data_IF_685142244332
#
_entry.id   IF_685142244332
#
_cell.length_a   1.000
_cell.length_b   1.000
_cell.length_c   1.000
_cell.angle_alpha   90.00
_cell.angle_beta   90.00
_cell.angle_gamma   90.00
#
_symmetry.space_group_name_H-M   'P 1'
#
loop_
_entity.id
_entity.type
_entity.pdbx_description
1 polymer ?
#
# COMPACT_ATOMS: atom_id res chain seq x y z
N UNK A 1 -16.97 -8.37 -4.60
CA UNK A 1 -16.52 -7.23 -4.94
C UNK A 1 -15.75 -6.65 -4.93
N UNK A 2 -15.07 -5.71 -5.49
CA UNK A 2 -13.70 -5.43 -5.36
C UNK A 2 -13.63 -3.64 -5.80
N UNK A 3 -13.02 -3.51 -4.25
CA UNK A 3 -12.55 -1.75 -3.98
C UNK A 3 -11.45 -1.61 -4.02
N UNK A 4 -10.87 -0.33 -4.86
CA UNK A 4 -9.92 -0.24 -5.27
C UNK A 4 -8.62 0.58 -4.03
N UNK A 5 -8.11 0.25 -3.70
CA UNK A 5 -7.23 1.28 -2.12
C UNK A 5 -6.93 2.74 -2.87
N UNK A 6 -7.21 3.12 -1.99
CA UNK A 6 -6.29 4.78 -1.92
C UNK A 6 -5.27 4.77 -1.56
N UNK A 7 -4.14 5.58 -2.72
CA UNK A 7 -2.73 5.65 -2.59
C UNK A 7 -2.56 7.26 -2.19
N UNK A 8 -2.32 8.02 -1.67
CA UNK A 8 -2.16 9.40 -1.27
C UNK A 8 -0.92 9.93 -1.80
N UNK A 9 -1.03 11.23 -2.11
CA UNK A 9 0.02 11.98 -3.08
C UNK A 9 1.47 12.17 -2.31
N UNK A 10 1.36 11.78 -1.10
CA UNK A 10 2.47 11.44 -0.22
C UNK A 10 3.56 10.51 -0.28
N UNK A 11 2.74 9.52 -0.48
CA UNK A 11 3.46 8.40 -1.19
C UNK A 11 4.06 8.03 -2.91
N UNK A 12 3.58 8.84 -3.32
CA UNK A 12 3.40 8.83 -5.14
C UNK A 12 5.04 9.98 -4.99
N UNK A 13 4.74 11.30 -3.65
CA UNK A 13 6.29 11.83 -4.05
C UNK A 13 6.83 11.11 -3.52
N UNK A 14 7.19 10.15 -2.79
CA UNK A 14 8.09 9.37 -2.15
C UNK A 14 8.75 8.17 -2.93
N UNK A 15 7.48 7.41 -3.62
CA UNK A 15 8.05 6.47 -4.52
C UNK A 15 8.73 6.98 -5.86
N UNK A 16 7.98 8.29 -6.76
CA UNK A 16 9.03 8.95 -7.57
C UNK A 16 10.35 9.84 -7.52
N UNK A 17 10.10 10.14 -5.64
CA UNK A 17 10.96 11.09 -5.78
C UNK A 17 12.28 9.93 -5.58
N UNK A 18 11.85 8.64 -4.81
CA UNK A 18 13.43 7.91 -4.66
C UNK A 18 13.99 7.47 -5.95
N UNK A 19 12.84 7.19 -6.86
CA UNK A 19 13.43 6.47 -7.85
C UNK A 19 14.16 7.74 -8.75
N UNK A 20 13.71 9.10 -8.71
CA UNK A 20 14.53 10.21 -9.41
C UNK A 20 15.52 10.44 -8.58
N UNK A 21 15.70 10.61 -7.75
CA UNK A 21 16.62 10.88 -6.68
C UNK A 21 18.16 9.43 -7.18
N UNK A 22 17.76 8.25 -7.68
CA UNK A 22 18.56 6.84 -7.64
C UNK A 22 19.25 7.16 -9.12
N UNK A 23 18.25 7.59 -10.25
CA UNK A 23 18.26 8.12 -11.46
C UNK A 23 19.45 9.08 -11.76
N UNK A 24 19.04 9.79 -11.15
CA UNK A 24 19.85 11.52 -11.24
C UNK A 24 21.34 11.34 -10.78
N UNK A 25 21.62 10.48 -9.50
CA UNK A 25 23.06 9.71 -9.29
C UNK A 25 23.59 9.23 -9.61
N UNK A 26 23.00 8.55 -10.93
CA UNK A 26 23.23 7.40 -11.68
C UNK A 26 23.49 8.22 -12.98
N UNK A 27 23.14 8.65 -13.02
CA UNK A 27 23.61 10.01 -14.26
C UNK A 27 24.64 10.67 -13.48
N UNK A 28 24.52 11.35 -12.71
CA UNK A 28 25.96 11.95 -12.32
C UNK A 28 27.47 10.79 -12.16
N UNK A 29 27.42 9.85 -11.88
CA UNK A 29 28.34 8.77 -11.63
C UNK A 29 28.76 8.67 -13.00
N UNK A 30 27.58 8.53 -13.92
CA UNK A 30 28.31 8.37 -15.32
C UNK A 30 29.22 9.84 -16.36
N UNK A 31 28.83 10.66 -16.18
CA UNK A 31 28.74 12.01 -16.60
C UNK A 31 30.25 12.18 -16.16
N UNK A 32 30.78 12.04 -14.51
CA UNK A 32 32.00 12.01 -13.83
C UNK A 32 33.18 11.28 -13.93
N UNK A 33 32.58 10.11 -14.80
CA UNK A 33 33.28 9.01 -14.98
C UNK A 33 33.84 8.17 -13.57
N UNK A 34 32.92 7.89 -12.98
CA UNK A 34 33.24 7.08 -11.58
C UNK A 34 33.44 5.57 -11.91
N UNK A 35 33.49 4.99 -10.86
CA UNK A 35 34.24 3.60 -10.83
C UNK A 35 32.67 2.89 -11.06
N UNK A 36 33.35 1.66 -11.92
CA UNK A 36 31.91 1.16 -12.43
C UNK A 36 31.20 0.17 -11.55
N UNK A 37 31.86 -0.11 -10.23
CA UNK A 37 30.88 -0.52 -9.14
C UNK A 37 30.31 0.63 -8.47
N UNK A 38 30.06 1.80 -8.37
CA UNK A 38 28.94 2.68 -8.00
C UNK A 38 27.65 2.47 -9.13
N UNK A 39 28.15 2.34 -9.90
CA UNK A 39 27.08 2.36 -11.29
C UNK A 39 26.10 1.03 -11.05
N UNK A 40 26.55 0.06 -10.95
CA UNK A 40 26.26 -1.35 -10.20
C UNK A 40 25.18 -1.10 -9.49
N UNK A 41 26.14 -0.79 -7.98
CA UNK A 41 25.16 -0.43 -7.00
C UNK A 41 24.16 0.21 -6.73
N UNK A 42 24.24 1.44 -7.40
CA UNK A 42 23.19 2.34 -7.93
C UNK A 42 21.84 1.19 -9.03
N UNK A 43 22.30 0.64 -9.47
CA UNK A 43 21.46 -0.23 -10.45
C UNK A 43 20.83 -1.15 -9.58
N UNK A 44 21.39 -1.60 -9.02
CA UNK A 44 20.75 -2.91 -7.85
C UNK A 44 19.88 -2.01 -7.01
N UNK A 45 20.12 -0.67 -6.25
CA UNK A 45 19.24 -0.14 -5.37
C UNK A 45 17.87 0.52 -6.16
N UNK A 46 18.21 0.63 -7.37
CA UNK A 46 17.14 1.19 -8.01
C UNK A 46 15.97 -0.16 -8.62
N UNK A 47 16.57 -1.44 -8.75
CA UNK A 47 15.74 -2.53 -8.56
C UNK A 47 15.33 -2.80 -7.52
N UNK A 48 15.86 -2.87 -6.47
CA UNK A 48 15.38 -3.34 -5.17
C UNK A 48 14.22 -2.45 -5.00
N UNK A 49 14.29 -0.76 -5.08
CA UNK A 49 13.53 -0.13 -4.53
C UNK A 49 12.27 0.07 -5.20
N UNK A 50 12.11 -0.26 -6.48
CA UNK A 50 11.14 -0.18 -7.61
C UNK A 50 10.06 -1.63 -7.16
N UNK A 51 11.08 -2.76 -6.72
CA UNK A 51 10.36 -3.74 -6.29
C UNK A 51 9.60 -3.87 -5.02
N UNK A 52 10.43 -3.19 -4.26
CA UNK A 52 9.53 -2.83 -2.70
C UNK A 52 8.29 -2.33 -3.07
N UNK A 53 8.21 -1.54 -4.09
CA UNK A 53 7.38 -0.06 -3.81
C UNK A 53 6.09 -0.70 -5.00
N UNK A 54 6.61 -0.83 -6.02
CA UNK A 54 5.68 -0.87 -7.38
C UNK A 54 4.41 -2.21 -7.02
N UNK A 55 4.56 -3.14 -5.84
CA UNK A 55 3.72 -3.73 -5.70
C UNK A 55 2.65 -3.29 -5.18
N UNK A 56 3.28 -2.48 -4.14
CA UNK A 56 2.23 -1.58 -3.22
C UNK A 56 1.34 -0.82 -4.24
N UNK A 57 1.91 -0.38 -4.85
CA UNK A 57 0.94 0.53 -5.95
C UNK A 57 0.20 -0.37 -6.72
N UNK A 58 0.19 -1.27 -7.29
CA UNK A 58 0.18 -2.41 -8.24
C UNK A 58 -0.98 -2.97 -7.69
N UNK A 59 -1.03 -3.56 -6.38
CA UNK A 59 -1.76 -4.98 -5.43
C UNK A 59 -2.48 -4.14 -4.09
N UNK A 60 -2.99 -3.62 -4.34
CA UNK A 60 -3.23 -2.22 -3.42
C UNK A 60 -5.60 -2.79 -3.78
N UNK A 61 -5.43 -3.04 -3.12
CA UNK A 61 -7.48 -2.84 -3.52
C UNK A 61 -8.12 -4.42 -2.00
N UNK A 62 -9.36 -3.67 -1.91
CA UNK A 62 -10.10 -4.72 -1.12
C UNK A 62 -10.86 -6.12 -1.64
N UNK A 63 -11.25 -7.17 -1.15
CA UNK A 63 -12.20 -8.11 -2.11
C UNK A 63 -13.07 -8.48 -1.06
N UNK A 64 -14.55 -8.36 -1.30
CA UNK A 64 -15.32 -8.86 -0.26
C UNK A 64 -16.09 -10.09 -1.17
N UNK A 65 -16.05 -11.25 -0.64
CA UNK A 65 -16.09 -12.66 -1.55
C UNK A 65 -16.19 -13.43 -0.47
N UNK A 66 -16.90 -14.12 -0.74
CA UNK A 66 -17.65 -15.86 0.33
C UNK A 66 -18.46 -15.77 1.86
N UNK A 67 -18.57 -14.26 2.12
CA UNK A 67 -18.31 -14.32 3.62
C UNK A 67 -16.67 -13.72 4.23
N UNK A 68 -16.12 -13.50 3.57
CA UNK A 68 -14.40 -12.72 3.69
C UNK A 68 -14.36 -11.48 3.07
N UNK A 69 -13.51 -10.65 3.93
CA UNK A 69 -13.15 -9.58 3.52
C UNK A 69 -11.27 -9.71 3.24
N UNK A 70 -11.05 -9.82 2.12
CA UNK A 70 -9.32 -9.93 1.94
C UNK A 70 -8.66 -8.50 1.51
N UNK A 71 -7.62 -8.21 2.16
CA UNK A 71 -6.88 -6.94 1.89
C UNK A 71 -5.79 -7.35 1.02
N UNK A 72 -5.30 -7.10 0.17
CA UNK A 72 -4.41 -6.94 -0.74
C UNK A 72 -3.58 -5.97 -0.64
N UNK A 73 -2.42 -5.59 -0.20
CA UNK A 73 -1.49 -4.43 -0.24
C UNK A 73 0.19 -4.96 -0.13
N UNK A 74 0.51 -4.81 -1.67
CA UNK A 74 1.94 -4.99 -1.79
C UNK A 74 2.01 -6.63 -1.80
N UNK A 75 3.20 -6.91 -1.26
CA UNK A 75 3.43 -8.81 -0.97
C UNK A 75 1.93 -9.47 -0.11
N UNK A 76 1.84 -8.43 0.93
CA UNK A 76 0.98 -8.92 2.26
C UNK A 76 -0.25 -9.22 1.87
N UNK A 77 -1.20 -10.61 2.12
CA UNK A 77 -2.62 -10.94 2.05
C UNK A 77 -3.06 -10.66 3.38
N UNK A 78 -4.28 -9.93 3.76
CA UNK A 78 -4.66 -9.90 5.36
C UNK A 78 -6.24 -10.48 4.88
N UNK A 79 -6.93 -11.19 5.43
CA UNK A 79 -8.32 -12.02 5.52
C UNK A 79 -8.61 -12.03 7.04
N UNK A 80 -9.70 -11.11 7.08
CA UNK A 80 -10.76 -11.54 8.42
C UNK A 80 -12.29 -12.17 7.67
N UNK A 81 -12.95 -12.86 8.54
CA UNK A 81 -14.43 -13.27 8.39
C UNK A 81 -15.49 -12.01 9.04
N UNK A 82 -15.97 -11.56 7.61
CA UNK A 82 -16.92 -10.29 7.99
C UNK A 82 -18.39 -10.89 9.37
N UNK A 83 -18.38 -12.07 9.53
CA UNK A 83 -18.78 -12.17 11.18
C UNK A 83 -17.84 -11.91 12.18
N UNK A 84 -16.83 -12.16 12.15
CA UNK A 84 -16.12 -12.05 13.47
C UNK A 84 -15.76 -10.25 13.64
N UNK A 85 -16.01 -9.27 12.26
CA UNK A 85 -16.03 -7.79 12.82
C UNK A 85 -16.66 -7.34 13.48
N UNK A 86 -16.06 -7.20 14.57
CA UNK A 86 -17.15 -6.40 16.09
C UNK A 86 -17.14 -5.06 15.63
N UNK A 87 -16.42 -4.47 15.07
CA UNK A 87 -15.91 -3.02 14.85
C UNK A 87 -15.49 -2.37 13.96
N UNK A 88 -15.80 -1.50 13.11
CA UNK A 88 -15.67 -0.57 12.14
C UNK A 88 -15.06 0.85 12.47
N UNK A 89 -14.16 1.71 12.59
CA UNK A 89 -13.85 3.10 13.01
C UNK A 89 -12.86 3.43 11.99
N UNK A 90 -13.14 5.20 11.86
CA UNK A 90 -12.16 5.73 11.00
C UNK A 90 -10.97 6.03 12.01
N UNK A 91 -9.96 5.86 11.33
CA UNK A 91 -7.96 6.77 11.88
C UNK A 91 -7.61 7.76 10.95
N UNK A 92 -7.12 8.48 11.25
CA UNK A 92 -6.28 9.46 10.82
C UNK A 92 -4.76 8.70 11.01
N UNK A 93 -4.36 8.20 11.91
CA UNK A 93 -3.31 7.69 13.17
C UNK A 93 -2.35 7.43 11.33
N UNK A 94 -0.71 8.05 11.74
CA UNK A 94 -0.05 8.18 10.68
C UNK A 94 0.72 7.19 10.98
N UNK A 95 0.95 5.86 11.95
CA UNK A 95 1.71 4.88 12.47
C UNK A 95 1.25 3.78 11.91
N UNK A 96 0.19 3.60 11.44
CA UNK A 96 -0.36 2.44 11.71
C UNK A 96 -0.18 1.44 10.40
N UNK A 97 0.26 0.67 10.21
CA UNK A 97 1.44 -0.22 9.39
C UNK A 97 0.64 -0.92 7.46
N UNK A 98 -0.29 -0.46 7.05
CA UNK A 98 -1.06 -0.94 6.07
C UNK A 98 -1.79 -0.71 5.42
N UNK A 99 -1.54 1.04 5.17
CA UNK A 99 -2.19 2.01 4.18
C UNK A 99 -1.05 3.10 3.60
N UNK A 100 -1.39 2.97 2.02
CA UNK A 100 -0.23 4.43 1.41
C UNK A 100 -1.31 5.51 1.28
N UNK A 101 -2.41 5.63 2.05
CA UNK A 101 -3.31 6.74 2.48
C UNK A 101 -3.57 6.94 4.72
N UNK A 102 -3.71 8.23 4.18
CA UNK A 102 -3.54 8.47 5.92
C UNK A 102 -5.18 8.73 6.06
N UNK A 103 -6.09 8.39 5.01
CA UNK A 103 -7.21 8.59 5.31
C UNK A 103 -8.20 6.48 5.54
N UNK A 104 -7.97 6.44 6.48
CA UNK A 104 -7.95 4.62 7.36
C UNK A 104 -8.88 4.48 7.48
N UNK A 105 -9.81 2.86 7.64
CA UNK A 105 -10.69 2.21 8.16
C UNK A 105 -9.69 1.05 9.37
N UNK A 106 -10.07 1.34 10.62
CA UNK A 106 -9.20 0.21 10.86
C UNK A 106 -10.67 -0.80 11.36
N UNK A 107 -10.81 -2.20 10.66
CA UNK A 107 -12.03 -3.29 11.13
C UNK A 107 -11.62 -3.94 12.54
N UNK A 108 -11.99 -4.00 12.89
CA UNK A 108 -11.32 -4.46 14.29
C UNK A 108 -12.17 -6.25 14.39
N UNK A 109 -11.65 -7.29 14.18
CA UNK A 109 -12.35 -8.25 14.11
C UNK A 109 -12.41 -8.99 16.00
N UNK A 110 -12.22 -10.09 15.81
CA UNK A 110 -12.22 -10.70 17.21
C UNK A 110 -10.86 -11.48 17.47
N UNK A 111 -10.30 -11.80 16.72
CA UNK A 111 -8.83 -12.09 16.98
C UNK A 111 -7.90 -11.21 16.56
N UNK A 112 -8.14 -10.48 15.50
CA UNK A 112 -6.86 -9.66 14.75
C UNK A 112 -8.17 -8.20 14.02
N UNK A 113 -6.79 -6.90 13.77
CA UNK A 113 -7.48 -5.75 13.55
C UNK A 113 -6.63 -5.78 12.10
N UNK A 114 -7.51 -5.58 11.14
CA UNK A 114 -7.25 -4.87 9.77
C UNK A 114 -7.47 -3.42 9.63
N UNK A 115 -5.93 -2.78 8.86
CA UNK A 115 -6.28 -1.48 8.67
C UNK A 115 -6.20 -1.09 7.17
N UNK A 116 -7.48 -0.18 6.62
CA UNK A 116 -8.02 -0.35 4.97
C UNK A 116 -7.86 1.08 5.22
N UNK A 117 -7.04 1.65 3.43
CA UNK A 117 -7.77 2.72 2.75
C UNK A 117 -8.66 2.68 1.25
N UNK A 118 -9.54 2.56 1.16
CA UNK A 118 -10.64 2.57 -0.29
C UNK A 118 -10.78 3.95 -0.36
N UNK A 119 -10.48 4.02 -1.82
CA UNK A 119 -11.21 5.17 -2.48
C UNK A 119 -12.81 5.47 -2.20
N UNK A 120 -13.33 4.38 -2.31
CA UNK A 120 -15.06 4.70 -2.30
C UNK A 120 -15.87 4.23 -0.75
N UNK A 121 -14.98 4.95 0.24
CA UNK A 121 -15.16 4.56 1.68
C UNK A 121 -16.70 4.37 1.86
N UNK A 122 -17.94 5.28 1.86
CA UNK A 122 -18.96 5.37 1.51
C UNK A 122 -19.86 3.83 1.16
N UNK A 123 -19.34 3.67 -0.06
CA UNK A 123 -20.10 2.80 -0.75
C UNK A 123 -19.09 0.87 -0.19
N UNK A 124 -18.00 0.91 0.24
CA UNK A 124 -17.15 0.25 0.43
C UNK A 124 -18.31 0.28 2.02
N UNK A 125 -18.42 0.84 3.21
CA UNK A 125 -19.08 0.72 4.12
C UNK A 125 -20.82 0.21 4.32
N UNK A 126 -21.53 0.60 2.87
CA UNK A 126 -22.96 -0.01 2.72
C UNK A 126 -22.76 -1.31 2.56
N UNK A 127 -21.78 -1.64 1.56
CA UNK A 127 -22.11 -3.13 1.18
C UNK A 127 -21.29 -4.17 2.18
N UNK A 128 -20.54 -3.47 3.49
CA UNK A 128 -20.22 -4.53 4.44
C UNK A 128 -21.48 -4.25 5.29
N UNK A 129 -21.79 -3.34 5.82
CA UNK A 129 -23.40 -3.27 6.73
C UNK A 129 -24.34 -4.30 5.72
N UNK A 130 -24.79 -4.28 4.18
CA UNK A 130 -25.31 -5.26 4.07
C UNK A 130 -24.93 -6.73 4.70
N UNK A 131 -23.91 -6.46 5.10
CA UNK A 131 -23.54 -8.38 5.04
C UNK A 131 -23.00 -8.71 6.01
N UNK A 132 -23.08 -7.89 7.24
CA UNK A 132 -23.03 -7.96 9.02
C UNK A 132 -24.66 -8.02 9.30
#
# INVERSE_FOLDING_TARGET
MKFKGKIALWFWIIFLGGESLILYKMAESIFSGHDTEDIIVLAISFVIYTLVFLPIVARNYVLIEDGKLKLFFGFSTDVIDISEIREIRSTCSPIASSAASLDRLVIKGRRQEMIVSVKDKQKFLEELKKRI
#
